data_IF_874809475367
#
_entry.id   IF_874809475367
#
_cell.length_a   1.000
_cell.length_b   1.000
_cell.length_c   1.000
_cell.angle_alpha   90.00
_cell.angle_beta   90.00
_cell.angle_gamma   90.00
#
_symmetry.space_group_name_H-M   'P 1'
#
loop_
_entity.id
_entity.type
_entity.pdbx_description
1 polymer ?
#
# COMPACT_ATOMS: atom_id res chain seq x y z
N UNK A 1 3.53 38.47 12.66
CA UNK A 1 3.51 36.98 11.96
C UNK A 1 3.19 36.93 10.40
N UNK A 2 2.73 37.83 9.97
CA UNK A 2 2.42 37.19 8.07
C UNK A 2 3.36 37.68 7.83
N UNK A 3 3.98 38.49 7.84
CA UNK A 3 5.57 38.34 7.43
C UNK A 3 6.80 37.78 7.33
N UNK A 4 6.48 37.19 8.80
CA UNK A 4 7.84 36.52 9.67
C UNK A 4 7.93 35.04 7.96
N UNK A 5 6.55 34.88 8.10
CA UNK A 5 6.54 33.21 6.94
C UNK A 5 6.82 33.59 5.69
N UNK A 6 6.52 34.73 5.16
CA UNK A 6 6.98 35.07 3.66
C UNK A 6 8.62 35.24 3.76
N UNK A 7 9.40 35.43 5.16
CA UNK A 7 10.56 35.61 4.66
C UNK A 7 11.48 34.45 4.71
N UNK A 8 10.90 33.94 5.90
CA UNK A 8 11.32 31.78 5.73
C UNK A 8 10.56 31.45 4.80
N UNK A 9 9.72 31.54 3.77
CA UNK A 9 9.60 30.79 2.26
C UNK A 9 10.58 31.70 1.20
N UNK A 10 10.83 32.76 1.65
CA UNK A 10 11.70 33.66 0.53
C UNK A 10 12.96 32.90 0.63
N UNK A 11 13.30 33.20 2.15
CA UNK A 11 14.65 32.01 2.14
C UNK A 11 14.58 30.77 1.70
N UNK A 12 13.85 29.82 2.11
CA UNK A 12 14.01 28.50 1.28
C UNK A 12 14.09 28.83 0.09
N UNK A 13 13.31 29.40 -0.78
CA UNK A 13 13.71 29.34 -2.48
C UNK A 13 14.70 29.98 -2.89
N UNK A 14 15.17 31.49 -1.92
CA UNK A 14 16.56 31.67 -2.50
C UNK A 14 17.39 30.63 -1.98
N UNK A 15 17.05 29.52 -1.23
CA UNK A 15 18.87 29.01 -1.02
C UNK A 15 18.93 29.31 -0.51
N UNK A 16 18.51 30.11 0.93
CA UNK A 16 19.22 30.94 2.02
C UNK A 16 19.78 30.36 3.40
N UNK A 17 18.74 29.20 3.50
CA UNK A 17 18.68 28.62 4.77
C UNK A 17 20.15 27.66 4.68
N UNK A 18 20.52 27.88 6.13
CA UNK A 18 22.27 26.90 6.50
C UNK A 18 21.30 25.84 6.88
N UNK A 19 21.88 24.39 6.28
CA UNK A 19 21.90 23.48 6.38
C UNK A 19 21.33 23.19 7.47
N UNK A 20 22.59 23.91 8.58
CA UNK A 20 22.58 23.16 10.27
C UNK A 20 21.37 23.76 11.14
N UNK A 21 20.35 24.56 10.44
CA UNK A 21 19.19 25.20 11.27
C UNK A 21 17.62 24.61 10.11
N UNK A 22 17.96 23.84 9.45
CA UNK A 22 16.87 23.03 8.44
C UNK A 22 16.19 22.04 10.23
N UNK A 23 16.76 21.51 10.79
CA UNK A 23 16.21 21.12 12.05
C UNK A 23 15.45 21.74 13.05
N UNK A 24 16.14 22.81 13.18
CA UNK A 24 15.41 23.77 14.23
C UNK A 24 14.45 24.81 13.67
N UNK A 25 14.27 24.91 12.63
CA UNK A 25 13.58 25.64 11.61
C UNK A 25 11.95 24.59 11.17
N UNK A 26 12.36 23.07 11.02
CA UNK A 26 11.21 22.05 11.26
C UNK A 26 10.56 21.85 12.70
N UNK A 27 11.39 21.62 13.82
CA UNK A 27 11.18 21.66 14.89
C UNK A 27 10.09 23.35 15.31
N UNK A 28 10.68 24.64 15.12
CA UNK A 28 9.67 25.48 15.11
C UNK A 28 8.57 25.42 14.36
N UNK A 29 8.15 24.82 12.94
CA UNK A 29 6.68 24.64 12.07
C UNK A 29 6.12 23.74 12.75
N UNK A 30 6.85 22.64 13.74
CA UNK A 30 5.82 21.70 14.39
C UNK A 30 5.08 22.22 15.37
N UNK A 31 5.53 23.16 16.22
CA UNK A 31 5.18 23.74 17.32
C UNK A 31 4.08 24.83 17.13
N UNK A 32 4.12 25.12 15.56
CA UNK A 32 3.41 25.73 14.92
C UNK A 32 1.96 25.83 14.48
N UNK A 33 1.98 24.01 14.51
CA UNK A 33 1.11 23.09 13.58
C UNK A 33 -0.42 23.65 14.49
N UNK A 34 -0.62 23.86 16.19
CA UNK A 34 -1.53 23.98 16.48
C UNK A 34 -2.38 25.46 15.94
N UNK A 35 -1.41 26.52 15.56
CA UNK A 35 -2.36 27.75 15.32
C UNK A 35 -2.66 28.13 14.45
N UNK A 36 -3.49 29.22 13.78
CA UNK A 36 -4.37 30.09 13.00
C UNK A 36 -3.99 29.38 11.62
N UNK A 37 -5.43 28.90 10.80
CA UNK A 37 -5.86 28.45 9.93
C UNK A 37 -4.64 29.58 8.56
N UNK A 38 -4.35 30.33 8.25
CA UNK A 38 -3.37 31.16 7.55
C UNK A 38 -2.22 30.75 7.95
N UNK A 39 -1.40 30.38 9.08
CA UNK A 39 -0.13 30.03 9.52
C UNK A 39 0.25 28.50 9.11
N UNK A 40 -0.75 27.76 9.06
CA UNK A 40 -0.95 26.07 8.75
C UNK A 40 -0.44 26.11 7.48
N UNK A 41 -1.38 27.16 6.72
CA UNK A 41 -1.38 27.13 5.39
C UNK A 41 0.31 27.53 4.69
N UNK A 42 0.16 28.50 5.21
CA UNK A 42 1.60 29.07 5.15
C UNK A 42 2.90 27.93 5.20
N UNK A 43 2.68 27.06 6.63
CA UNK A 43 3.71 26.26 6.71
C UNK A 43 3.84 25.19 6.00
N UNK A 44 2.90 24.83 5.65
CA UNK A 44 2.36 23.62 3.85
C UNK A 44 3.21 24.17 2.54
N UNK A 45 3.08 25.55 2.73
CA UNK A 45 4.26 26.15 1.84
C UNK A 45 5.13 26.17 1.68
N UNK A 46 5.88 26.35 2.86
CA UNK A 46 7.36 26.61 2.94
C UNK A 46 7.54 24.93 3.37
N UNK A 47 7.30 23.92 3.82
CA UNK A 47 7.36 22.49 3.32
C UNK A 47 7.67 21.99 1.75
N UNK A 48 6.30 22.00 1.08
CA UNK A 48 6.84 22.22 -0.17
C UNK A 48 7.41 22.99 -1.08
N UNK A 49 8.44 24.20 -0.87
CA UNK A 49 9.00 24.63 -1.02
C UNK A 49 10.55 23.76 -0.90
N UNK A 50 10.43 23.36 0.73
CA UNK A 50 11.87 23.03 1.42
C UNK A 50 12.02 21.85 0.52
N UNK A 51 11.17 20.53 0.03
CA UNK A 51 10.86 19.65 -0.76
C UNK A 51 11.37 19.74 -2.01
N UNK A 52 11.09 21.00 -2.51
CA UNK A 52 11.76 21.30 -4.05
C UNK A 52 13.13 21.76 -4.16
N UNK A 53 13.70 22.14 -3.06
CA UNK A 53 14.73 23.12 -3.16
C UNK A 53 16.19 22.49 -2.19
N UNK A 54 15.13 21.76 -1.62
CA UNK A 54 16.66 21.17 -0.14
C UNK A 54 16.02 19.08 -0.44
N UNK A 55 15.68 19.04 -1.52
CA UNK A 55 15.79 17.43 -1.79
C UNK A 55 16.47 16.43 -1.73
N UNK A 56 17.67 16.93 -1.75
CA UNK A 56 19.40 15.81 -1.44
C UNK A 56 19.62 16.30 0.16
N UNK A 57 19.55 16.98 0.53
CA UNK A 57 19.36 17.12 2.18
C UNK A 57 18.21 17.12 2.90
N UNK A 58 16.83 16.05 2.86
CA UNK A 58 16.55 15.70 3.52
C UNK A 58 16.16 14.37 3.72
N UNK A 59 17.09 13.64 4.78
CA UNK A 59 17.45 12.44 5.07
C UNK A 59 17.50 12.26 6.47
N UNK A 60 17.27 11.12 6.46
CA UNK A 60 16.96 10.77 8.67
C UNK A 60 16.49 11.95 9.30
N UNK A 61 16.54 12.27 10.10
CA UNK A 61 15.98 13.16 11.36
C UNK A 61 15.08 14.32 10.43
N UNK A 62 15.66 14.83 9.36
CA UNK A 62 15.00 15.98 9.08
C UNK A 62 14.00 15.60 8.28
N UNK A 63 13.89 14.08 7.42
CA UNK A 63 12.89 13.95 6.63
C UNK A 63 11.59 13.18 7.73
N UNK A 64 12.08 12.74 8.85
CA UNK A 64 11.43 12.29 10.27
C UNK A 64 10.76 13.63 10.42
N UNK A 65 11.14 14.86 10.67
CA UNK A 65 10.60 15.90 10.82
C UNK A 65 9.36 16.55 9.95
N UNK A 66 9.99 16.84 8.97
CA UNK A 66 8.85 17.23 7.80
C UNK A 66 7.82 16.38 7.36
N UNK A 67 7.82 14.96 7.35
CA UNK A 67 6.85 14.03 7.39
C UNK A 67 5.60 13.87 8.87
N UNK A 68 6.26 14.30 9.99
CA UNK A 68 5.67 14.38 11.07
C UNK A 68 4.79 15.69 11.06
N UNK A 69 5.50 17.22 10.72
CA UNK A 69 4.28 18.37 10.29
C UNK A 69 3.83 17.89 9.24
N UNK A 70 4.21 17.25 8.36
CA UNK A 70 2.37 17.19 7.54
C UNK A 70 1.62 15.81 8.17
N UNK A 71 2.11 15.20 9.08
CA UNK A 71 1.06 14.57 9.13
C UNK A 71 0.01 15.09 10.11
N UNK A 72 0.82 16.14 11.48
CA UNK A 72 0.27 16.72 12.52
C UNK A 72 -0.72 17.79 11.29
N UNK A 73 -0.84 18.29 9.77
CA UNK A 73 -1.44 19.10 9.48
C UNK A 73 -2.35 18.56 8.85
N UNK A 74 -2.79 17.33 8.52
CA UNK A 74 -3.70 16.45 8.43
C UNK A 74 -4.90 16.35 9.41
N UNK A 75 -4.36 16.33 10.53
CA UNK A 75 -5.65 16.27 11.26
C UNK A 75 -6.53 17.40 11.61
N UNK A 76 -5.74 18.60 10.85
CA UNK A 76 -6.54 20.06 11.43
C UNK A 76 -7.99 19.80 10.42
N UNK A 77 -9.40 20.50 11.22
CA UNK A 77 -9.82 20.65 10.69
C UNK A 77 -10.78 21.03 9.51
N UNK A 78 -9.61 22.05 9.04
CA UNK A 78 -10.19 22.62 7.74
C UNK A 78 -9.46 21.86 6.52
N UNK A 79 -10.50 21.52 6.19
CA UNK A 79 -10.40 20.70 4.62
C UNK A 79 -9.23 20.96 3.95
N UNK A 80 -9.13 21.96 3.38
CA UNK A 80 -7.44 22.84 2.57
C UNK A 80 -7.08 22.79 3.27
N UNK A 81 -6.69 22.88 4.26
CA UNK A 81 -5.59 22.64 4.91
C UNK A 81 -5.24 21.24 5.27
N UNK A 82 -6.08 20.44 5.67
CA UNK A 82 -6.08 18.74 5.61
C UNK A 82 -5.68 18.40 3.91
N UNK A 83 -6.14 18.70 3.11
CA UNK A 83 -6.09 17.94 1.49
C UNK A 83 -4.33 18.08 1.32
N UNK A 84 -4.43 19.83 1.45
CA UNK A 84 -2.57 20.37 0.79
C UNK A 84 -2.31 19.32 1.74
N UNK A 85 -1.88 19.25 3.25
CA UNK A 85 -1.13 18.42 4.12
C UNK A 85 -1.14 16.85 3.72
N UNK A 86 -1.94 16.68 3.14
CA UNK A 86 -2.14 14.96 2.30
C UNK A 86 -1.18 15.17 1.65
N UNK A 87 -1.81 15.91 0.23
CA UNK A 87 -0.78 15.78 -0.83
C UNK A 87 0.39 16.46 -0.36
N UNK A 88 0.91 17.13 -0.05
CA UNK A 88 2.59 17.48 0.91
C UNK A 88 3.14 16.26 1.06
N UNK A 89 2.25 15.31 1.84
CA UNK A 89 3.17 14.23 2.52
C UNK A 89 2.74 13.33 1.36
N UNK A 90 2.12 12.75 0.76
CA UNK A 90 2.28 12.20 -0.41
C UNK A 90 3.57 12.22 -1.33
N UNK A 91 3.64 13.81 -1.97
CA UNK A 91 5.49 13.87 -2.65
C UNK A 91 6.38 14.15 -1.73
N UNK A 92 6.28 14.31 -0.67
CA UNK A 92 7.57 13.60 0.36
C UNK A 92 7.91 12.27 0.41
N UNK A 93 6.82 11.69 1.09
CA UNK A 93 7.10 10.26 0.28
C UNK A 93 7.91 9.49 -0.73
N UNK A 94 6.79 10.47 -1.75
CA UNK A 94 7.46 9.96 -3.52
C UNK A 94 8.61 10.13 -3.42
N UNK A 95 9.11 11.53 -3.31
CA UNK A 95 10.65 11.90 -2.88
C UNK A 95 11.56 10.96 -2.37
N UNK A 96 10.87 9.94 -1.58
CA UNK A 96 11.84 9.36 -0.45
C UNK A 96 12.32 8.11 -1.76
N UNK A 97 11.26 7.83 -2.68
CA UNK A 97 11.56 6.29 -3.29
C UNK A 97 12.14 6.68 -4.43
N UNK A 98 11.89 8.15 -4.86
CA UNK A 98 12.37 8.64 -5.61
C UNK A 98 14.16 8.51 -6.04
N UNK A 99 14.52 9.03 -4.22
CA UNK A 99 15.81 8.85 -4.34
C UNK A 99 16.95 7.79 -4.18
N UNK A 100 15.94 6.46 -3.65
CA UNK A 100 16.00 5.17 -3.85
C UNK A 100 16.40 4.58 -5.45
N UNK A 101 15.07 5.13 -6.42
CA UNK A 101 15.71 4.90 -7.58
C UNK A 101 16.47 5.27 -8.07
N UNK A 102 17.35 6.51 -8.28
CA UNK A 102 18.25 7.42 -8.11
C UNK A 102 19.50 6.73 -7.72
N UNK A 103 19.74 6.53 -5.88
CA UNK A 103 20.91 5.64 -5.58
C UNK A 103 21.09 4.18 -6.53
N UNK A 104 20.25 3.03 -7.13
CA UNK A 104 20.03 2.57 -7.15
C UNK A 104 20.78 2.45 -8.61
N UNK A 105 20.59 3.52 -9.56
CA UNK A 105 21.01 3.41 -10.82
C UNK A 105 23.04 3.83 -10.29
N UNK A 106 23.29 4.58 -9.41
CA UNK A 106 24.85 4.78 -9.18
C UNK A 106 24.97 3.97 -7.80
N UNK A 107 25.38 2.59 -8.00
CA UNK A 107 25.26 1.71 -6.96
C UNK A 107 27.44 1.45 -6.17
N UNK A 108 28.11 2.79 -7.45
CA UNK A 108 29.40 3.00 -6.91
C UNK A 108 29.87 4.33 -5.46
N UNK A 109 28.85 5.45 -5.69
CA UNK A 109 28.86 6.54 -4.83
C UNK A 109 28.75 6.58 -3.54
N UNK A 110 27.84 5.67 -3.33
CA UNK A 110 27.05 5.59 -1.55
C UNK A 110 27.14 4.33 -0.73
N UNK A 111 28.14 4.27 0.05
CA UNK A 111 28.22 2.65 0.93
C UNK A 111 27.12 2.13 1.25
N UNK A 112 26.90 1.11 1.70
CA UNK A 112 26.01 0.38 2.53
C UNK A 112 26.45 0.21 3.96
N UNK A 113 25.53 1.32 4.75
CA UNK A 113 25.97 1.65 6.07
C UNK A 113 25.49 0.62 7.09
N UNK A 114 24.14 0.66 7.03
CA UNK A 114 23.00 0.26 7.93
C UNK A 114 22.70 -0.72 7.86
N UNK A 115 22.31 -1.88 8.37
CA UNK A 115 21.61 -2.92 9.03
C UNK A 115 20.31 -3.08 9.12
N UNK A 116 19.35 -3.82 8.77
CA UNK A 116 18.26 -4.13 8.61
C UNK A 116 17.74 -5.42 8.72
N UNK A 117 16.84 -5.89 9.91
CA UNK A 117 16.08 -7.34 9.51
C UNK A 117 15.93 -7.70 8.39
N UNK A 118 16.47 -8.99 7.27
CA UNK A 118 15.35 -9.52 6.26
C UNK A 118 15.15 -10.72 6.95
N UNK A 119 14.35 -11.12 6.45
CA UNK A 119 13.86 -12.89 6.49
C UNK A 119 14.90 -13.63 6.14
N UNK A 120 15.98 -13.29 5.38
CA UNK A 120 17.23 -14.65 5.23
C UNK A 120 18.82 -13.91 6.02
N UNK A 121 18.24 -13.08 6.62
CA UNK A 121 19.47 -12.66 7.58
C UNK A 121 19.79 -10.88 7.71
N UNK A 122 20.60 -10.14 8.37
CA UNK A 122 20.68 -8.62 8.14
C UNK A 122 21.08 -8.08 6.64
N UNK A 123 20.44 -7.44 6.41
CA UNK A 123 20.46 -6.59 4.66
C UNK A 123 21.25 -5.59 4.79
N UNK A 124 22.15 -5.38 4.52
CA UNK A 124 22.87 -4.09 4.75
C UNK A 124 22.40 -3.34 3.47
N UNK A 125 21.84 -1.82 4.16
CA UNK A 125 20.89 -0.89 3.26
C UNK A 125 22.22 0.59 3.16
N UNK A 126 22.06 1.13 2.14
CA UNK A 126 22.01 2.29 1.80
C UNK A 126 21.20 3.12 2.42
N UNK A 127 21.70 4.91 2.75
CA UNK A 127 21.08 5.92 3.11
C UNK A 127 19.90 5.92 2.58
N UNK A 128 19.32 6.12 1.26
CA UNK A 128 18.15 6.06 1.06
C UNK A 128 17.42 5.17 1.00
N UNK A 129 17.73 3.92 0.44
CA UNK A 129 17.03 2.50 1.07
C UNK A 129 16.32 2.69 2.22
N UNK A 130 17.93 2.73 3.44
CA UNK A 130 16.66 2.73 4.77
C UNK A 130 16.18 3.91 5.31
N UNK A 131 16.23 5.16 4.45
CA UNK A 131 15.05 5.94 5.09
C UNK A 131 13.90 5.62 4.08
N UNK A 132 13.52 5.05 3.44
CA UNK A 132 12.65 4.58 2.40
C UNK A 132 11.97 3.28 3.32
N UNK A 133 12.50 2.49 4.11
CA UNK A 133 12.31 1.49 5.00
C UNK A 133 11.81 1.70 5.49
N UNK A 134 12.32 2.53 6.92
CA UNK A 134 11.65 2.87 7.97
C UNK A 134 10.52 3.97 7.82
N UNK A 135 10.24 4.59 6.58
CA UNK A 135 9.22 5.46 6.42
C UNK A 135 7.99 4.49 5.90
N UNK A 136 8.35 3.49 5.01
CA UNK A 136 7.32 2.48 4.74
C UNK A 136 6.64 1.54 5.82
N UNK A 137 7.93 0.52 6.88
CA UNK A 137 7.20 0.56 8.25
C UNK A 137 6.63 1.38 8.81
N UNK A 138 6.57 2.32 9.11
CA UNK A 138 5.84 3.17 10.15
C UNK A 138 4.82 3.75 9.39
N UNK A 139 4.87 3.92 8.11
CA UNK A 139 3.13 3.54 7.51
C UNK A 139 2.39 2.51 7.94
N UNK A 140 3.12 1.25 7.93
CA UNK A 140 2.45 0.10 8.31
C UNK A 140 2.02 -0.29 9.82
N UNK A 141 3.05 0.17 10.33
CA UNK A 141 2.32 0.42 11.62
C UNK A 141 1.58 1.10 11.99
N UNK A 142 1.68 2.58 11.64
CA UNK A 142 0.30 3.15 11.72
C UNK A 142 -0.96 2.86 11.05
N UNK A 143 -1.05 2.22 10.34
CA UNK A 143 -2.30 1.25 9.43
C UNK A 143 -2.63 0.72 10.35
N UNK A 144 -1.93 -0.15 11.56
CA UNK A 144 -2.44 -0.87 12.48
C UNK A 144 -2.56 -0.55 14.18
N UNK A 145 -1.97 1.04 14.42
CA UNK A 145 -2.33 2.20 15.12
C UNK A 145 -1.71 1.76 15.89
N UNK A 146 -0.26 1.44 15.97
CA UNK A 146 0.96 0.87 16.57
C UNK A 146 1.98 2.06 16.51
N UNK A 147 2.87 2.20 17.83
CA UNK A 147 3.76 3.52 17.74
C UNK A 147 4.69 3.31 17.20
N UNK A 148 4.74 4.24 16.60
CA UNK A 148 5.89 4.39 15.28
C UNK A 148 7.17 4.94 16.12
N UNK A 149 8.26 3.76 14.83
CA UNK A 149 9.44 4.51 15.61
C UNK A 149 10.93 5.41 14.69
N UNK A 150 10.47 5.88 13.73
CA UNK A 150 11.19 6.87 13.16
C UNK A 150 10.64 8.21 13.21
N UNK A 151 9.50 8.25 12.68
CA UNK A 151 8.22 9.10 12.31
C UNK A 151 7.06 9.14 13.28
N UNK A 152 7.22 10.10 13.61
CA UNK A 152 5.52 10.35 14.71
C UNK A 152 4.58 10.51 14.33
N UNK A 153 4.01 9.80 13.42
CA UNK A 153 2.61 9.66 13.13
C UNK A 153 1.55 9.93 13.97
N UNK A 154 1.39 10.69 14.89
CA UNK A 154 0.79 10.47 15.54
C UNK A 154 -0.81 10.97 15.60
N UNK A 155 -0.86 11.37 14.90
CA UNK A 155 -2.36 11.91 14.18
C UNK A 155 -2.68 11.36 12.71
N UNK A 156 -2.01 10.95 12.23
CA UNK A 156 -2.56 10.14 10.67
C UNK A 156 -3.54 9.13 11.18
N UNK A 157 -4.51 9.29 10.07
CA UNK A 157 -5.80 8.29 10.34
C UNK A 157 -5.41 6.94 9.74
N UNK A 158 -5.89 5.74 10.30
CA UNK A 158 -5.33 4.64 9.58
C UNK A 158 -5.97 4.44 7.74
N UNK A 159 -6.83 4.98 7.16
CA UNK A 159 -7.25 5.14 6.11
C UNK A 159 -6.08 5.95 5.00
N UNK A 160 -5.27 7.14 5.89
CA UNK A 160 -4.78 7.63 4.84
C UNK A 160 -3.50 6.94 4.95
N UNK A 161 -2.86 6.50 5.89
CA UNK A 161 -1.75 4.99 5.88
C UNK A 161 -1.75 4.07 4.91
N UNK A 162 -3.24 3.34 4.65
CA UNK A 162 -3.53 2.53 4.09
C UNK A 162 -2.93 3.19 2.45
N UNK A 163 -3.69 4.18 2.22
CA UNK A 163 -3.40 5.13 0.29
C UNK A 163 -2.37 5.65 0.44
N UNK A 164 -1.37 5.80 1.41
CA UNK A 164 -0.03 6.15 1.52
C UNK A 164 1.13 5.06 1.00
N UNK A 165 0.63 3.85 1.72
CA UNK A 165 1.25 2.39 1.71
C UNK A 165 0.93 2.02 0.12
N UNK A 166 -0.59 1.99 -0.37
CA UNK A 166 -1.17 1.46 -1.47
C UNK A 166 -0.19 2.64 -2.68
N UNK A 167 0.21 3.92 -2.48
CA UNK A 167 0.24 5.04 -3.28
C UNK A 167 2.05 4.70 -3.53
N UNK A 168 2.51 4.18 -2.90
CA UNK A 168 4.21 3.78 -2.73
C UNK A 168 4.53 2.43 -3.52
N UNK A 169 3.17 1.67 -3.43
CA UNK A 169 3.40 0.24 -4.14
C UNK A 169 3.39 0.29 -5.83
N UNK A 170 2.26 0.87 -6.13
CA UNK A 170 1.65 1.62 -7.49
C UNK A 170 2.84 2.53 -8.18
N UNK A 171 2.91 3.41 -7.62
CA UNK A 171 4.41 4.32 -8.15
C UNK A 171 5.45 3.77 -8.73
N UNK A 172 5.88 2.35 -7.90
CA UNK A 172 7.16 2.11 -7.78
C UNK A 172 7.57 0.51 -7.53
N UNK A 173 6.78 0.13 -8.85
CA UNK A 173 6.84 -1.42 -8.78
C UNK A 173 7.91 -2.22 -9.04
N UNK A 174 8.94 -1.76 -9.74
CA UNK A 174 10.35 -1.85 -9.46
C UNK A 174 11.18 -2.21 -8.15
N UNK A 175 10.58 -1.01 -7.48
CA UNK A 175 11.86 -1.13 -6.13
C UNK A 175 11.24 -2.01 -5.35
N UNK A 176 9.73 -2.90 -5.22
CA UNK A 176 9.08 -3.44 -4.49
C UNK A 176 9.70 -4.94 -4.94
N UNK A 177 9.82 -5.23 -6.05
CA UNK A 177 10.61 -6.43 -6.64
C UNK A 177 12.25 -6.62 -6.29
N UNK A 178 12.91 -5.29 -6.04
CA UNK A 178 14.46 -5.65 -6.03
C UNK A 178 14.34 -5.83 -4.75
N UNK A 179 14.30 -4.92 -3.79
CA UNK A 179 14.47 -4.63 -2.22
C UNK A 179 13.80 -5.50 -1.90
N UNK A 180 14.46 -6.16 -1.12
CA UNK A 180 13.71 -7.66 0.05
C UNK A 180 13.23 -6.77 0.93
N UNK A 181 14.02 -5.39 1.68
CA UNK A 181 13.38 -5.22 2.68
C UNK A 181 12.09 -4.68 3.04
N UNK A 182 11.78 -4.13 1.94
CA UNK A 182 10.04 -3.94 1.16
C UNK A 182 9.35 -4.57 1.21
N UNK A 183 10.28 -5.71 0.67
CA UNK A 183 8.89 -7.02 0.46
C UNK A 183 8.77 -7.85 1.75
N UNK A 184 9.59 -7.69 2.50
CA UNK A 184 9.64 -8.14 3.88
C UNK A 184 8.63 -7.90 5.06
N UNK A 185 8.76 -6.44 4.82
CA UNK A 185 7.67 -4.92 5.37
C UNK A 185 6.44 -5.51 4.79
N UNK A 186 6.21 -5.64 3.39
CA UNK A 186 4.42 -6.15 3.31
C UNK A 186 4.24 -7.71 3.64
N UNK A 187 4.84 -8.27 3.78
CA UNK A 187 5.35 -9.92 4.09
C UNK A 187 4.47 -10.06 5.80
N UNK A 188 5.19 -8.94 6.29
CA UNK A 188 5.31 -9.26 8.08
C UNK A 188 4.14 -7.91 8.31
N UNK A 189 3.68 -7.10 7.79
CA UNK A 189 3.11 -5.80 8.20
C UNK A 189 1.45 -5.61 7.71
N UNK A 190 2.13 -5.68 6.25
CA UNK A 190 0.73 -5.27 5.65
C UNK A 190 -0.31 -6.17 5.24
N UNK A 191 0.53 -7.62 4.34
CA UNK A 191 -0.41 -9.00 4.21
C UNK A 191 -1.05 -9.41 5.80
N UNK A 192 -1.03 -9.25 6.67
CA UNK A 192 -1.51 -9.41 8.00
C UNK A 192 -2.50 -8.67 8.35
N UNK A 193 -2.03 -7.55 7.91
CA UNK A 193 -3.03 -6.63 8.21
C UNK A 193 -4.48 -6.25 7.34
N UNK A 194 -4.22 -6.88 5.98
CA UNK A 194 -4.84 -6.91 4.98
C UNK A 194 -6.16 -8.73 5.34
N UNK A 195 -5.15 -9.41 6.17
CA UNK A 195 -5.70 -10.76 6.55
C UNK A 195 -6.96 -10.56 7.50
N UNK A 196 -6.57 -9.68 8.14
CA UNK A 196 -7.16 -9.00 9.63
C UNK A 196 -8.79 -8.42 9.02
N UNK A 197 -8.71 -7.53 8.29
CA UNK A 197 -9.32 -6.61 7.37
C UNK A 197 -10.70 -7.76 6.67
N UNK A 198 -10.11 -8.82 5.80
CA UNK A 198 -10.91 -10.29 5.56
C UNK A 198 -11.60 -10.63 6.67
N UNK A 199 -11.04 -10.62 7.81
CA UNK A 199 -11.84 -11.58 8.73
C UNK A 199 -12.10 -11.02 9.81
N UNK A 200 -12.09 -9.58 10.58
CA UNK A 200 -12.61 -8.82 11.04
C UNK A 200 -13.38 -8.11 10.60
N UNK A 201 -14.62 -7.51 11.44
CA UNK A 201 -15.48 -6.40 10.96
C UNK A 201 -14.58 -4.70 11.06
N UNK A 202 -13.89 -4.69 10.61
CA UNK A 202 -13.25 -3.37 10.25
C UNK A 202 -13.96 -2.01 10.15
N UNK A 203 -13.92 -1.06 9.69
CA UNK A 203 -14.73 -0.23 9.29
C UNK A 203 -14.66 0.07 8.16
N UNK A 204 -15.84 0.02 7.53
CA UNK A 204 -16.25 0.22 5.61
C UNK A 204 -14.76 0.91 4.90
N UNK A 205 -14.25 2.23 5.47
CA UNK A 205 -13.06 3.06 4.70
C UNK A 205 -11.94 1.78 4.57
N UNK A 206 -11.57 1.44 5.69
CA UNK A 206 -10.34 0.63 5.94
C UNK A 206 -10.66 -0.64 5.32
N UNK A 207 -11.83 -1.58 5.39
CA UNK A 207 -11.90 -2.47 4.64
C UNK A 207 -11.91 -2.34 3.29
N UNK A 208 -12.45 -1.67 2.55
CA UNK A 208 -12.26 -1.25 1.13
C UNK A 208 -10.58 -0.68 0.43
N UNK A 209 -10.17 -0.07 1.06
CA UNK A 209 -8.50 0.39 1.12
C UNK A 209 -7.60 -0.76 1.41
N UNK A 210 -8.22 -1.81 2.29
CA UNK A 210 -7.21 -2.82 2.35
C UNK A 210 -7.64 -3.63 1.32
N UNK A 211 -8.62 -3.83 0.74
CA UNK A 211 -9.14 -5.35 -0.66
C UNK A 211 -8.61 -4.36 -1.72
N UNK A 212 -8.49 -2.87 -1.49
CA UNK A 212 -7.68 -2.91 -2.98
C UNK A 212 -6.78 -2.82 -2.92
N UNK A 213 -5.55 -2.72 -2.07
CA UNK A 213 -4.28 -3.24 -1.81
C UNK A 213 -4.42 -4.83 -1.79
N UNK A 214 -5.19 -5.37 -1.53
CA UNK A 214 -4.71 -6.99 -1.67
C UNK A 214 -5.23 -7.34 -3.30
N UNK A 215 -5.87 -6.48 -3.86
CA UNK A 215 -6.00 -6.65 -5.66
C UNK A 215 -4.81 -6.44 -6.05
N UNK A 216 -4.20 -5.36 -5.95
CA UNK A 216 -2.51 -4.53 -6.27
C UNK A 216 -1.75 -6.06 -6.21
N UNK A 217 -1.85 -6.41 -4.59
CA UNK A 217 -0.46 -7.65 -4.00
C UNK A 217 -0.90 -8.95 -4.80
N UNK A 218 -2.51 -9.40 -5.11
CA UNK A 218 -2.96 -10.60 -6.25
C UNK A 218 -2.30 -10.14 -7.54
N UNK A 219 -2.30 -8.59 -7.99
CA UNK A 219 -2.27 -8.38 -9.73
C UNK A 219 -0.76 -8.44 -9.96
N UNK A 220 -0.05 -8.01 -8.80
CA UNK A 220 1.75 -7.66 -9.31
C UNK A 220 2.60 -8.77 -8.82
N UNK A 221 2.58 -9.20 -7.49
CA UNK A 221 3.04 -9.58 -6.33
C UNK A 221 2.82 -11.16 -5.99
N UNK A 222 1.71 -11.84 -6.90
CA UNK A 222 1.45 -13.28 -6.63
C UNK A 222 2.27 -14.02 -6.12
N UNK A 223 3.60 -14.17 -7.04
CA UNK A 223 4.82 -14.76 -7.28
C UNK A 223 5.84 -14.79 -6.10
N UNK A 224 5.36 -13.76 -5.74
CA UNK A 224 6.44 -13.49 -5.09
C UNK A 224 6.15 -13.26 -3.13
N UNK A 225 4.79 -13.75 -3.50
CA UNK A 225 4.14 -13.91 -1.56
C UNK A 225 2.82 -14.92 -1.97
N UNK A 226 3.51 -16.37 -2.72
CA UNK A 226 2.18 -17.57 -2.71
C UNK A 226 1.25 -17.90 -1.58
N UNK A 227 1.98 -18.59 -0.47
CA UNK A 227 1.43 -18.32 0.80
C UNK A 227 0.16 -17.64 1.19
N UNK A 228 0.62 -16.25 1.81
CA UNK A 228 0.03 -15.39 1.85
C UNK A 228 -1.46 -14.74 0.80
N UNK A 229 -1.17 -14.89 -0.71
CA UNK A 229 -1.86 -14.67 -1.40
C UNK A 229 -3.07 -16.06 -1.70
N UNK A 230 -2.67 -17.28 -1.14
CA UNK A 230 -3.26 -18.41 -1.18
C UNK A 230 -3.84 -18.17 0.24
N UNK A 231 -3.86 -18.23 1.39
CA UNK A 231 -4.71 -17.72 2.54
C UNK A 231 -5.61 -16.82 2.00
N UNK A 232 -5.43 -15.51 1.74
CA UNK A 232 -5.92 -13.96 1.53
C UNK A 232 -6.90 -14.53 0.26
N UNK A 233 -6.99 -15.35 -0.70
CA UNK A 233 -7.93 -15.36 -1.64
C UNK A 233 -8.96 -16.99 -0.58
N UNK A 234 -8.34 -17.60 -0.28
CA UNK A 234 -8.82 -18.31 0.30
C UNK A 234 -10.40 -17.68 1.48
N UNK A 235 -9.66 -16.67 1.96
CA UNK A 235 -10.79 -15.74 2.94
C UNK A 235 -11.44 -14.60 2.25
N UNK A 236 -11.37 -14.33 0.84
CA UNK A 236 -11.60 -13.64 -0.24
C UNK A 236 -13.25 -14.40 -0.65
N UNK A 237 -12.96 -15.85 -0.64
CA UNK A 237 -13.80 -16.66 -1.22
C UNK A 237 -14.86 -17.43 0.10
N UNK A 238 -14.39 -17.16 1.20
CA UNK A 238 -15.51 -17.26 2.66
C UNK A 238 -15.80 -15.88 2.59
N UNK A 239 -15.77 -14.62 2.55
CA UNK A 239 -16.33 -13.59 2.79
C UNK A 239 -17.41 -13.62 1.42
N UNK A 240 -17.53 -14.40 0.13
CA UNK A 240 -19.02 -14.62 -0.43
C UNK A 240 -19.86 -15.38 0.06
N UNK A 241 -19.78 -15.91 1.09
CA UNK A 241 -20.61 -16.60 1.53
C UNK A 241 -21.91 -15.95 2.59
N UNK A 242 -23.46 -16.21 2.20
CA UNK A 242 -24.37 -15.21 1.98
C UNK A 242 -24.27 -14.32 3.55
N UNK A 243 -24.54 -15.58 4.49
CA UNK A 243 -23.65 -16.01 6.12
C UNK A 243 -22.80 -15.15 6.63
N UNK A 244 -21.52 -15.16 5.85
CA UNK A 244 -20.32 -14.45 6.39
C UNK A 244 -20.11 -13.34 6.40
N UNK A 245 -20.97 -12.65 5.39
CA UNK A 245 -20.44 -11.31 4.96
C UNK A 245 -21.05 -10.06 4.64
N UNK A 246 -21.70 -8.89 4.85
CA UNK A 246 -22.52 -7.89 4.62
C UNK A 246 -22.36 -7.55 3.20
N UNK A 247 -23.67 -7.34 2.48
CA UNK A 247 -23.71 -6.77 1.29
C UNK A 247 -22.42 -6.27 0.29
N UNK A 248 -22.13 -5.10 1.32
CA UNK A 248 -21.00 -4.31 0.66
C UNK A 248 -19.52 -4.83 0.48
N UNK A 249 -19.07 -5.92 1.54
CA UNK A 249 -18.11 -6.86 1.86
C UNK A 249 -17.59 -7.90 0.58
N UNK A 250 -19.30 -8.56 0.37
CA UNK A 250 -19.37 -9.30 -0.56
C UNK A 250 -19.08 -8.84 -2.14
N UNK A 251 -19.71 -7.37 -2.67
CA UNK A 251 -19.58 -7.20 -3.39
C UNK A 251 -17.77 -6.96 -3.94
N UNK A 252 -17.41 -6.38 -2.90
CA UNK A 252 -15.81 -6.01 -2.71
C UNK A 252 -15.09 -7.11 -3.36
N UNK A 253 -14.89 -7.96 -2.66
CA UNK A 253 -14.68 -9.48 -2.70
C UNK A 253 -15.10 -10.30 -4.31
N UNK A 254 -16.37 -10.05 -4.91
CA UNK A 254 -16.49 -10.15 -6.41
C UNK A 254 -15.84 -9.38 -7.19
N UNK A 255 -15.29 -8.00 -7.11
CA UNK A 255 -14.57 -7.24 -7.70
C UNK A 255 -12.99 -7.66 -7.62
N UNK A 256 -12.78 -8.25 -7.15
CA UNK A 256 -11.63 -8.63 -6.66
C UNK A 256 -11.59 -9.99 -7.83
N UNK A 257 -12.52 -10.68 -7.37
CA UNK A 257 -12.55 -12.50 -7.83
C UNK A 257 -12.47 -11.96 -9.51
N UNK A 258 -13.32 -10.62 -10.05
CA UNK A 258 -13.69 -10.24 -10.87
C UNK A 258 -12.36 -9.60 -12.00
N UNK A 259 -11.86 -9.11 -11.25
CA UNK A 259 -10.42 -8.32 -11.78
C UNK A 259 -9.44 -9.78 -11.77
N UNK A 260 -9.44 -10.42 -10.83
CA UNK A 260 -8.67 -12.09 -11.17
C UNK A 260 -8.62 -12.80 -12.13
N UNK A 261 -9.95 -12.89 -12.45
CA UNK A 261 -10.69 -13.79 -13.92
C UNK A 261 -10.64 -12.97 -14.98
N UNK A 262 -10.35 -11.94 -15.00
CA UNK A 262 -9.83 -10.66 -15.99
C UNK A 262 -9.11 -11.18 -17.03
N UNK A 263 -7.64 -11.22 -16.46
CA UNK A 263 -6.52 -11.84 -16.75
C UNK A 263 -6.19 -13.44 -16.70
N UNK A 264 -6.14 -13.98 -18.13
CA UNK A 264 -5.67 -15.19 -17.95
C UNK A 264 -4.78 -15.29 -17.72
N UNK A 265 -3.40 -15.10 -17.58
CA UNK A 265 -2.16 -15.50 -16.93
C UNK A 265 -2.04 -15.43 -15.64
N UNK A 266 -2.75 -14.50 -15.22
CA UNK A 266 -3.56 -14.69 -13.63
C UNK A 266 -3.67 -15.83 -12.75
N UNK A 267 -4.92 -16.28 -13.38
CA UNK A 267 -5.25 -17.65 -13.48
C UNK A 267 -4.64 -18.91 -13.59
N UNK A 268 -3.56 -18.83 -14.68
CA UNK A 268 -2.68 -19.45 -14.93
C UNK A 268 -1.37 -19.68 -13.87
N UNK A 269 -1.17 -18.43 -13.59
CA UNK A 269 -0.09 -18.45 -12.82
C UNK A 269 -0.38 -19.41 -11.45
N UNK A 270 -1.66 -18.41 -11.03
CA UNK A 270 -2.36 -19.20 -9.52
C UNK A 270 -2.80 -20.62 -9.19
N UNK A 271 -3.04 -21.47 -10.72
CA UNK A 271 -3.21 -22.93 -10.99
C UNK A 271 -1.57 -23.64 -10.94
N UNK A 272 -1.09 -22.81 -11.73
CA UNK A 272 0.73 -23.59 -11.65
C UNK A 272 0.99 -23.79 -9.68
N UNK A 273 1.06 -22.85 -9.07
CA UNK A 273 1.39 -21.98 -7.62
C UNK A 273 0.98 -22.98 -6.57
N UNK A 274 -0.99 -23.04 -7.19
CA UNK A 274 -1.37 -23.51 -5.79
C UNK A 274 -1.97 -25.16 -6.14
N UNK A 275 -2.36 -25.34 -7.42
CA UNK A 275 -3.42 -26.54 -7.86
C UNK A 275 -2.02 -28.04 -8.57
N UNK A 276 -1.14 -27.33 -8.92
CA UNK A 276 0.15 -28.00 -9.42
C UNK A 276 0.93 -28.58 -8.69
N UNK A 277 1.05 -27.84 -7.35
CA UNK A 277 2.25 -27.99 -6.58
C UNK A 277 1.89 -29.60 -5.85
N UNK A 278 2.50 -30.74 -6.07
CA UNK A 278 2.67 -32.13 -5.67
C UNK A 278 2.57 -31.92 -4.07
N UNK A 279 1.80 -31.82 -3.45
CA UNK A 279 1.95 -31.89 -1.69
C UNK A 279 0.11 -31.10 -1.14
N UNK A 280 -0.85 -32.10 -2.11
CA UNK A 280 -2.22 -31.78 -1.76
C UNK A 280 -1.86 -31.48 0.05
N UNK A 281 -2.36 -30.51 0.33
CA UNK A 281 -2.36 -30.42 1.81
C UNK A 281 -4.19 -30.53 2.34
N UNK A 282 -4.25 -31.93 2.33
CA UNK A 282 -6.02 -32.09 2.89
C UNK A 282 -6.04 -31.27 4.15
N UNK A 283 -6.90 -30.67 4.11
CA UNK A 283 -7.21 -30.14 5.24
C UNK A 283 -7.69 -31.49 6.35
N UNK A 284 -8.09 -31.36 7.17
CA UNK A 284 -8.38 -32.15 8.43
C UNK A 284 -9.97 -32.73 7.97
N UNK A 285 -10.38 -32.46 7.12
CA UNK A 285 -11.68 -33.03 7.14
C UNK A 285 -11.67 -33.55 5.39
N UNK A 286 -10.55 -34.21 4.96
CA UNK A 286 -10.78 -34.74 3.75
C UNK A 286 -11.25 -34.66 2.40
N UNK A 287 -11.32 -32.83 2.01
CA UNK A 287 -11.60 -32.83 0.18
C UNK A 287 -10.54 -32.28 -0.26
N UNK A 288 -10.45 -32.26 -1.32
CA UNK A 288 -9.40 -31.94 -2.20
C UNK A 288 -9.65 -30.49 -2.50
N UNK A 289 -9.50 -29.60 -1.74
CA UNK A 289 -9.77 -27.90 -1.50
C UNK A 289 -8.63 -27.64 -2.87
N UNK A 290 -8.75 -27.68 -4.10
CA UNK A 290 -7.91 -26.96 -5.50
C UNK A 290 -8.47 -25.90 -5.31
N UNK A 291 -7.64 -24.97 -5.02
CA UNK A 291 -8.12 -23.23 -4.76
C UNK A 291 -8.52 -22.96 -6.11
N UNK A 292 -8.50 -23.19 -7.10
CA UNK A 292 -8.71 -22.85 -8.34
C UNK A 292 -10.09 -23.38 -8.33
N UNK A 293 -10.51 -24.91 -8.07
CA UNK A 293 -11.67 -25.20 -8.30
C UNK A 293 -12.58 -25.04 -7.55
N UNK A 294 -12.11 -24.28 -6.24
CA UNK A 294 -13.05 -23.64 -5.22
C UNK A 294 -13.52 -22.19 -5.63
N UNK A 295 -12.49 -21.63 -6.35
CA UNK A 295 -12.91 -19.86 -6.76
C UNK A 295 -13.75 -19.87 -7.82
N UNK A 296 -13.75 -21.04 -9.04
CA UNK A 296 -14.20 -21.42 -9.53
C UNK A 296 -15.79 -21.20 -9.65
N UNK A 297 -15.69 -22.64 -8.57
CA UNK A 297 -17.48 -22.87 -8.49
C UNK A 297 -18.14 -21.74 -7.85
N UNK A 298 -17.18 -21.02 -6.70
CA UNK A 298 -18.27 -20.09 -5.99
C UNK A 298 -18.55 -18.87 -7.17
N UNK A 299 -17.53 -18.58 -7.99
CA UNK A 299 -17.94 -17.26 -8.67
C UNK A 299 -19.08 -17.91 -9.81
N UNK A 300 -19.03 -19.01 -10.50
CA UNK A 300 -19.83 -18.81 -11.49
C UNK A 300 -21.23 -19.64 -10.39
N UNK A 301 -21.59 -20.40 -8.83
CA UNK A 301 -22.71 -19.78 -8.71
C UNK A 301 -23.36 -18.96 -8.21
N UNK A 302 -22.24 -17.60 -7.77
CA UNK A 302 -23.02 -16.40 -7.26
C UNK A 302 -22.89 -15.32 -8.80
N UNK A 303 -22.76 -16.06 -9.93
CA UNK A 303 -22.89 -15.25 -11.02
C UNK A 303 -24.16 -16.00 -11.88
N UNK A 304 -24.26 -17.11 -11.25
CA UNK A 304 -25.93 -17.83 -12.20
C UNK A 304 -26.90 -17.05 -11.06
N UNK A 305 -27.07 -16.84 -9.79
CA UNK A 305 -27.95 -16.92 -8.97
C UNK A 305 -28.10 -15.23 -9.27
N UNK A 306 -27.11 -14.46 -9.31
CA UNK A 306 -27.41 -13.31 -9.70
C UNK A 306 -28.30 -12.82 -11.25
N UNK A 307 -27.92 -13.91 -12.09
CA UNK A 307 -28.59 -14.16 -13.32
C UNK A 307 -29.63 -14.58 -13.82
N UNK A 308 -30.55 -15.39 -12.49
CA UNK A 308 -31.38 -15.95 -12.42
C UNK A 308 -32.57 -15.24 -11.57
N UNK A 309 -32.00 -13.96 -11.42
CA UNK A 309 -32.66 -12.79 -10.67
C UNK A 309 -33.03 -11.79 -11.84
N UNK A 310 -32.26 -11.91 -12.53
CA UNK A 310 -32.61 -10.71 -14.01
C UNK A 310 -32.74 -11.24 -15.06
N UNK A 311 -33.52 -11.62 -15.53
CA UNK A 311 -34.48 -11.82 -16.81
C UNK A 311 -33.38 -11.60 -17.95
N UNK A 312 -33.33 -12.87 -18.96
CA UNK A 312 -33.64 -12.59 -20.50
C UNK A 312 -33.01 -11.46 -21.11
N UNK A 313 -31.27 -11.04 -20.99
CA UNK A 313 -30.55 -10.69 -21.97
C UNK A 313 -29.30 -10.12 -21.39
N UNK A 314 -28.28 -10.92 -21.33
CA UNK A 314 -26.84 -10.55 -21.23
C UNK A 314 -26.12 -11.72 -22.06
N UNK A 315 -25.44 -11.03 -22.98
CA UNK A 315 -25.04 -11.72 -24.68
C UNK A 315 -24.09 -12.86 -24.55
N UNK A 316 -24.21 -13.78 -25.68
CA UNK A 316 -24.07 -14.74 -25.72
C UNK A 316 -22.46 -14.73 -25.95
N UNK A 317 -21.77 -13.61 -25.86
CA UNK A 317 -19.95 -13.56 -26.00
C UNK A 317 -19.79 -13.66 -24.27
N UNK A 318 -20.05 -13.02 -22.61
CA UNK A 318 -19.50 -13.47 -21.71
C UNK A 318 -19.12 -15.40 -21.46
N UNK A 319 -20.47 -16.26 -22.18
CA UNK A 319 -20.39 -17.32 -21.93
C UNK A 319 -19.61 -18.24 -22.64
N UNK A 320 -19.13 -17.86 -24.00
CA UNK A 320 -18.20 -18.01 -24.99
C UNK A 320 -16.94 -18.09 -24.06
N UNK A 321 -16.18 -17.06 -23.61
CA UNK A 321 -15.52 -16.63 -23.10
C UNK A 321 -15.18 -17.74 -21.85
N UNK A 322 -15.94 -18.18 -21.17
CA UNK A 322 -15.84 -19.08 -20.29
C UNK A 322 -16.15 -20.72 -20.72
N UNK A 323 -16.98 -20.68 -21.35
CA UNK A 323 -16.95 -21.98 -22.54
C UNK A 323 -15.65 -22.30 -23.40
N UNK A 324 -15.05 -21.43 -23.73
CA UNK A 324 -14.02 -21.50 -24.30
C UNK A 324 -12.64 -21.77 -23.54
N UNK A 325 -12.22 -21.14 -22.22
CA UNK A 325 -11.75 -21.39 -21.51
C UNK A 325 -11.96 -23.48 -21.05
N UNK A 326 -12.89 -23.67 -20.54
CA UNK A 326 -13.10 -25.09 -20.12
C UNK A 326 -13.31 -26.02 -21.41
N UNK A 327 -13.45 -25.92 -22.59
CA UNK A 327 -13.33 -26.45 -23.82
C UNK A 327 -11.31 -26.46 -24.49
N UNK A 328 -11.12 -25.68 -24.01
CA UNK A 328 -9.73 -25.63 -24.42
C UNK A 328 -8.95 -26.69 -23.09
N UNK A 329 -9.55 -26.52 -22.14
CA UNK A 329 -8.69 -27.26 -20.74
C UNK A 329 -9.29 -28.63 -21.00
N UNK A 330 -10.24 -29.20 -21.66
CA UNK A 330 -10.89 -30.68 -21.53
C UNK A 330 -10.21 -31.25 -23.02
N UNK A 331 -9.48 -30.12 -24.13
CA UNK A 331 -8.88 -30.93 -24.88
C UNK A 331 -7.36 -31.58 -25.04
N UNK A 332 -6.46 -30.69 -24.08
CA UNK A 332 -5.12 -30.64 -23.39
C UNK A 332 -4.89 -32.19 -22.36
N UNK A 333 -5.59 -32.76 -22.32
CA UNK A 333 -5.87 -34.23 -21.70
C UNK A 333 -6.76 -34.98 -22.53
#
# INVERSE_FOLDING_TARGET
>A
MSSYSICISRLIISRGLPRSRLQETLEALNACTDLALDLQLKILQALSSLLQNYADDLKGDLLSGALEVCSSLQSAKARTVSGVAAATLQQLVTSVFEKVGNEDKHPGEVQAQNEVPGDDGPIKLRPAAFDAYRVFRDLALAAEDRKTKFVQFASLSEESSLELIWSCIVANPSLFATHQELSSTIRSNVLPYITRALSEKLNYATTLRSLRLLDLIISRYMKQFPAECEVALGLVIHTLDPDASPMWKRATAMEILRNFFAEGSRVIDAYALYDMADGGKTDRRGSDVRLCASLFRKAICHRTRSAVKRSSRISLCERCLIYLSVRSFERLN
#
